data_IF_268112525672
#
_entry.id   IF_268112525672
#
_cell.length_a   1.000
_cell.length_b   1.000
_cell.length_c   1.000
_cell.angle_alpha   90.00
_cell.angle_beta   90.00
_cell.angle_gamma   90.00
#
_symmetry.space_group_name_H-M   'P 1'
#
loop_
_entity.id
_entity.type
_entity.pdbx_description
1 polymer ?
#
# COMPACT_ATOMS: atom_id res chain seq x y z
N UNK A 1 22.33 30.06 -2.80
CA UNK A 1 23.41 28.91 -2.52
C UNK A 1 22.97 27.63 -2.01
N UNK A 2 23.19 26.24 -2.80
CA UNK A 2 22.35 25.20 -2.80
C UNK A 2 23.15 24.40 -1.57
N UNK A 3 22.83 23.57 -1.03
CA UNK A 3 23.76 22.61 -0.14
C UNK A 3 24.75 22.04 -0.24
N UNK A 4 24.42 21.78 -1.74
CA UNK A 4 25.33 21.09 -2.50
C UNK A 4 26.59 22.34 -2.75
N UNK A 5 26.44 23.39 -2.72
CA UNK A 5 27.53 24.22 -3.37
C UNK A 5 28.04 24.63 -1.92
N UNK A 6 27.65 24.63 -0.69
CA UNK A 6 28.36 24.56 0.77
C UNK A 6 28.78 23.78 0.46
N UNK A 7 28.29 22.66 0.57
CA UNK A 7 29.28 21.25 1.05
C UNK A 7 31.01 21.14 0.02
N UNK A 8 30.29 21.36 -0.63
CA UNK A 8 31.42 21.83 -2.18
C UNK A 8 33.00 22.60 -1.82
N UNK A 9 32.29 23.86 -1.38
CA UNK A 9 32.86 24.87 -0.48
C UNK A 9 33.81 24.51 0.88
N UNK A 10 33.18 23.59 1.43
CA UNK A 10 33.73 23.00 2.73
C UNK A 10 34.57 21.47 2.67
N UNK A 11 34.59 20.78 1.43
CA UNK A 11 35.11 19.62 1.31
C UNK A 11 34.18 18.79 2.21
N UNK A 12 32.89 19.13 2.32
CA UNK A 12 31.74 17.72 2.98
C UNK A 12 30.89 17.61 1.94
N UNK A 13 30.52 16.10 2.15
CA UNK A 13 29.01 15.94 1.39
C UNK A 13 27.59 16.38 1.70
N UNK A 14 27.35 16.88 0.92
CA UNK A 14 26.02 17.65 0.86
C UNK A 14 25.04 16.85 2.06
N UNK A 15 25.36 15.66 2.94
CA UNK A 15 24.17 14.82 3.41
C UNK A 15 25.02 15.40 4.67
N UNK A 16 26.10 15.35 5.30
CA UNK A 16 27.14 16.35 5.93
C UNK A 16 26.27 16.98 6.58
N UNK A 17 26.52 18.05 5.39
CA UNK A 17 25.97 19.95 5.71
C UNK A 17 24.57 19.72 6.40
N UNK A 18 23.94 18.53 5.69
CA UNK A 18 21.67 18.73 6.02
C UNK A 18 22.21 18.53 7.14
N UNK A 19 23.19 17.70 8.27
CA UNK A 19 23.36 17.02 9.07
C UNK A 19 23.35 18.78 10.65
N UNK A 20 24.25 19.45 9.84
CA UNK A 20 24.77 20.62 10.49
C UNK A 20 23.57 21.59 10.39
N UNK A 21 22.69 21.44 9.33
CA UNK A 21 21.52 22.65 9.44
C UNK A 21 20.37 21.86 10.21
N UNK A 22 20.10 20.39 10.56
CA UNK A 22 19.03 19.63 10.88
C UNK A 22 19.70 19.62 12.52
N UNK A 23 20.90 19.90 13.07
CA UNK A 23 21.37 20.41 14.42
C UNK A 23 21.88 19.25 15.17
N UNK A 24 21.44 17.91 14.02
CA UNK A 24 22.11 16.64 13.98
C UNK A 24 23.34 16.30 14.46
N UNK A 25 24.27 17.43 14.03
CA UNK A 25 25.60 16.84 14.13
C UNK A 25 26.63 18.37 13.88
N UNK A 26 27.06 19.02 15.77
CA UNK A 26 27.40 20.14 15.71
C UNK A 26 29.01 20.68 14.93
N UNK A 27 29.47 21.24 14.28
CA UNK A 27 30.51 21.87 13.28
C UNK A 27 31.49 22.08 14.77
N UNK A 28 32.53 21.49 14.32
CA UNK A 28 33.45 22.04 15.22
C UNK A 28 34.31 23.68 14.78
N UNK A 29 34.31 24.37 15.86
CA UNK A 29 34.82 25.71 16.25
C UNK A 29 35.49 26.03 14.46
N UNK A 30 36.51 25.37 14.02
CA UNK A 30 37.40 25.38 12.62
C UNK A 30 36.11 25.35 11.36
N UNK A 31 35.28 25.00 11.65
CA UNK A 31 34.02 24.30 10.18
C UNK A 31 33.46 25.41 10.42
N UNK A 32 32.64 25.51 11.62
CA UNK A 32 32.02 27.16 11.71
C UNK A 32 32.49 28.16 11.61
N UNK A 33 33.99 28.46 11.58
CA UNK A 33 34.87 29.67 10.82
C UNK A 33 34.31 29.88 9.27
N UNK A 34 34.79 28.90 9.20
CA UNK A 34 34.84 28.18 7.55
C UNK A 34 33.41 28.62 6.86
N UNK A 35 32.29 28.19 7.50
CA UNK A 35 30.53 28.76 7.03
C UNK A 35 30.50 29.63 7.45
N UNK A 36 30.97 30.34 8.44
CA UNK A 36 30.96 32.07 8.80
C UNK A 36 31.21 33.13 7.40
N UNK A 37 32.63 32.51 6.78
CA UNK A 37 33.09 33.32 5.99
C UNK A 37 32.62 33.05 4.50
N UNK A 38 31.67 31.56 4.04
CA UNK A 38 31.24 31.31 3.14
C UNK A 38 30.25 31.67 3.02
N UNK A 39 28.77 32.12 3.97
CA UNK A 39 27.80 32.42 4.43
C UNK A 39 27.54 33.89 4.82
N UNK A 40 29.00 34.63 4.74
CA UNK A 40 29.07 36.20 5.29
C UNK A 40 28.98 36.47 6.44
N UNK A 41 28.39 35.55 7.66
CA UNK A 41 28.25 35.82 8.72
C UNK A 41 29.82 35.80 9.76
N UNK A 42 29.43 36.99 10.32
CA UNK A 42 30.75 37.40 11.28
C UNK A 42 31.19 36.76 12.26
N UNK A 43 32.20 36.55 12.64
CA UNK A 43 32.53 35.68 13.65
C UNK A 43 32.03 36.23 15.42
N UNK A 44 31.88 37.21 15.53
CA UNK A 44 30.95 37.25 16.41
C UNK A 44 29.45 37.04 16.36
N UNK A 45 28.89 36.78 15.57
CA UNK A 45 27.53 36.14 15.45
C UNK A 45 27.62 34.36 15.33
N UNK A 46 28.85 33.97 14.68
CA UNK A 46 29.14 32.85 15.51
C UNK A 46 29.39 32.39 17.02
N UNK A 47 30.09 32.95 17.40
CA UNK A 47 30.82 33.05 18.64
C UNK A 47 29.33 33.02 19.55
N UNK A 48 28.41 34.03 19.43
CA UNK A 48 27.14 34.32 20.08
C UNK A 48 26.24 32.83 20.26
N UNK A 49 26.17 32.40 19.02
CA UNK A 49 25.40 31.44 18.74
C UNK A 49 25.51 29.47 19.24
N UNK A 50 27.71 29.63 19.13
CA UNK A 50 27.93 28.63 19.94
C UNK A 50 28.22 28.60 21.47
N UNK A 51 28.54 29.49 22.34
CA UNK A 51 28.60 30.10 23.51
C UNK A 51 26.86 30.11 23.89
N UNK A 52 25.88 30.10 23.51
CA UNK A 52 24.57 29.56 23.73
C UNK A 52 23.90 28.32 24.15
N UNK A 53 25.29 27.40 22.83
CA UNK A 53 24.73 25.77 22.73
C UNK A 53 25.90 24.83 24.16
N UNK A 54 26.80 25.74 24.57
CA UNK A 54 27.35 25.03 25.39
C UNK A 54 27.02 25.20 26.91
N UNK A 55 26.47 26.14 27.32
CA UNK A 55 25.08 26.39 28.48
C UNK A 55 24.16 25.30 28.87
N UNK A 56 23.88 24.24 27.96
CA UNK A 56 22.73 23.41 27.99
C UNK A 56 23.28 21.77 28.39
N UNK A 57 24.63 21.51 29.67
CA UNK A 57 24.93 20.82 30.49
C UNK A 57 25.20 20.56 31.68
N UNK A 58 24.37 21.65 32.49
CA UNK A 58 24.58 21.64 34.41
C UNK A 58 23.24 22.66 34.38
N UNK A 59 22.42 21.04 34.94
CA UNK A 59 21.43 21.03 35.94
C UNK A 59 21.01 22.47 36.17
N UNK A 60 19.73 23.23 35.91
CA UNK A 60 18.55 24.20 36.08
C UNK A 60 17.49 23.52 35.64
N UNK A 61 16.53 23.48 37.14
CA UNK A 61 15.26 23.41 36.83
C UNK A 61 14.33 24.69 36.72
N UNK A 62 14.52 24.74 35.06
CA UNK A 62 13.87 25.90 34.01
C UNK A 62 12.79 25.25 33.63
N UNK A 63 11.75 25.75 34.47
CA UNK A 63 10.41 25.27 34.58
C UNK A 63 9.55 25.83 32.89
N UNK A 64 10.78 26.46 31.79
CA UNK A 64 10.77 26.03 30.69
C UNK A 64 10.77 24.99 29.57
N UNK A 65 11.63 24.40 30.11
CA UNK A 65 11.76 23.05 29.20
C UNK A 65 11.06 22.17 29.46
N UNK A 66 10.53 21.68 30.87
CA UNK A 66 9.50 20.71 30.95
C UNK A 66 8.14 20.35 29.73
N UNK A 67 7.75 21.56 29.75
CA UNK A 67 6.35 21.41 29.05
C UNK A 67 7.01 21.22 26.97
N UNK A 68 8.34 21.63 26.78
CA UNK A 68 8.37 21.38 25.62
C UNK A 68 8.57 19.40 25.26
N UNK A 69 9.33 19.41 26.89
CA UNK A 69 9.72 17.80 26.96
C UNK A 69 8.27 16.94 26.77
N UNK A 70 7.10 17.27 27.46
CA UNK A 70 5.91 16.92 27.30
C UNK A 70 5.71 16.90 25.65
N UNK A 71 5.40 18.23 25.26
CA UNK A 71 4.87 18.12 23.64
C UNK A 71 5.97 16.94 22.61
N UNK A 72 7.49 17.13 22.76
CA UNK A 72 7.91 16.35 21.88
C UNK A 72 7.78 14.62 22.59
N UNK A 73 7.56 14.58 23.50
CA UNK A 73 6.81 13.19 24.20
C UNK A 73 5.53 12.59 23.50
N UNK A 74 4.38 13.70 23.34
CA UNK A 74 2.79 13.55 22.80
C UNK A 74 3.09 13.31 21.46
N UNK A 75 3.98 14.70 20.60
CA UNK A 75 3.99 14.14 19.63
C UNK A 75 4.87 12.40 18.84
N UNK A 76 5.86 12.02 19.57
CA UNK A 76 6.10 11.17 19.15
C UNK A 76 5.45 9.74 19.49
N UNK A 77 4.32 9.86 20.77
CA UNK A 77 3.24 8.93 20.80
C UNK A 77 2.24 9.06 19.35
N UNK A 78 1.90 10.20 19.00
CA UNK A 78 0.71 10.76 18.10
C UNK A 78 1.63 9.56 16.59
N UNK A 79 2.84 9.98 16.43
CA UNK A 79 3.41 9.35 15.25
C UNK A 79 3.35 7.60 15.83
N UNK A 80 3.38 7.25 16.66
CA UNK A 80 3.69 5.80 16.68
C UNK A 80 2.37 5.33 16.78
N UNK A 81 1.11 6.32 17.17
CA UNK A 81 -0.58 5.71 17.17
C UNK A 81 -0.57 5.68 15.94
N UNK A 82 -0.28 6.84 14.37
CA UNK A 82 -0.38 7.01 13.23
C UNK A 82 -0.22 6.08 12.75
N UNK A 83 0.89 5.69 12.76
CA UNK A 83 1.69 4.69 12.62
C UNK A 83 1.49 2.96 12.30
N UNK A 84 0.93 2.19 13.60
CA UNK A 84 -0.08 1.92 13.61
C UNK A 84 -1.67 2.07 13.36
N UNK A 85 -2.19 2.60 13.41
CA UNK A 85 -3.03 2.76 12.51
C UNK A 85 -3.51 2.54 11.06
N UNK A 86 -2.16 3.27 10.69
CA UNK A 86 -1.33 2.93 9.06
C UNK A 86 -1.32 1.23 8.72
N UNK A 87 -0.23 1.03 9.39
CA UNK A 87 -0.21 -0.86 9.62
C UNK A 87 -1.99 -1.47 9.70
N UNK A 88 -2.88 -1.32 10.37
CA UNK A 88 -4.16 -1.99 10.63
C UNK A 88 -4.77 -1.33 9.28
N UNK A 89 -5.04 -0.08 8.79
CA UNK A 89 -5.40 0.03 7.53
C UNK A 89 -4.87 -1.04 6.12
N UNK A 90 -3.80 -0.71 6.05
CA UNK A 90 -2.72 -1.98 4.95
C UNK A 90 -3.70 -2.99 4.92
N UNK A 91 -3.66 -4.12 6.08
CA UNK A 91 -3.95 -5.16 6.61
C UNK A 91 -5.44 -5.22 6.45
N UNK A 92 -6.82 -4.20 6.57
CA UNK A 92 -7.99 -4.11 6.13
C UNK A 92 -7.64 -4.39 4.71
N UNK A 93 -7.05 -3.32 3.92
CA UNK A 93 -6.71 -3.66 2.71
C UNK A 93 -6.52 -4.39 1.88
N UNK A 94 -5.42 -5.23 2.31
CA UNK A 94 -4.97 -6.69 1.90
C UNK A 94 -6.20 -7.61 2.33
N UNK A 95 -7.42 -7.32 2.95
CA UNK A 95 -8.13 -8.81 3.59
C UNK A 95 -9.29 -8.29 2.65
N UNK A 96 -9.09 -6.80 2.10
CA UNK A 96 -10.44 -6.54 1.19
C UNK A 96 -9.97 -7.01 -0.66
N UNK A 97 -9.06 -6.71 -0.68
CA UNK A 97 -8.32 -7.56 -2.41
C UNK A 97 -8.56 -8.78 -2.47
N UNK A 98 -8.20 -9.62 -1.00
CA UNK A 98 -8.44 -11.03 -0.71
C UNK A 98 -10.36 -11.36 -1.45
N UNK A 99 -10.71 -10.71 -0.20
CA UNK A 99 -12.25 -10.62 -1.15
C UNK A 99 -12.97 -10.59 -2.15
N UNK A 100 -12.34 -9.46 -2.56
CA UNK A 100 -12.46 -9.20 -4.01
C UNK A 100 -11.97 -10.36 -4.96
N UNK A 101 -10.80 -10.92 -4.81
CA UNK A 101 -10.66 -12.25 -5.67
C UNK A 101 -11.33 -13.32 -5.59
N UNK A 102 -12.12 -13.12 -3.94
CA UNK A 102 -12.75 -14.51 -3.80
C UNK A 102 -14.02 -14.68 -4.77
N UNK A 103 -14.70 -13.44 -4.54
CA UNK A 103 -15.98 -12.91 -5.60
C UNK A 103 -15.93 -12.76 -6.79
N UNK A 104 -14.81 -12.41 -7.62
CA UNK A 104 -14.56 -12.51 -9.03
C UNK A 104 -14.30 -14.32 -9.48
N UNK A 105 -14.09 -15.52 -8.44
CA UNK A 105 -13.74 -16.18 -8.62
C UNK A 105 -14.96 -17.18 -8.52
N UNK A 106 -16.24 -16.77 -7.85
CA UNK A 106 -17.39 -17.17 -7.47
C UNK A 106 -18.18 -16.82 -9.27
N UNK A 107 -17.99 -15.15 -9.20
CA UNK A 107 -18.56 -14.91 -10.47
C UNK A 107 -18.48 -16.26 -11.95
N UNK A 108 -17.27 -16.52 -11.91
CA UNK A 108 -16.76 -17.65 -12.46
C UNK A 108 -17.60 -18.68 -12.58
N UNK A 109 -17.62 -19.03 -11.64
CA UNK A 109 -18.12 -20.56 -11.13
C UNK A 109 -19.70 -19.99 -11.35
N UNK A 110 -20.70 -19.65 -11.06
CA UNK A 110 -21.80 -18.81 -11.24
C UNK A 110 -21.97 -18.94 -12.93
N UNK A 111 -21.08 -18.44 -14.14
CA UNK A 111 -21.06 -18.51 -15.06
C UNK A 111 -20.81 -19.95 -15.94
N UNK A 112 -20.04 -20.56 -15.53
CA UNK A 112 -19.72 -21.96 -15.99
C UNK A 112 -20.73 -22.91 -15.49
N UNK A 113 -21.44 -22.70 -14.44
CA UNK A 113 -22.26 -23.62 -14.00
C UNK A 113 -24.10 -23.02 -14.92
N UNK A 114 -24.12 -21.68 -14.90
CA UNK A 114 -25.51 -21.22 -16.11
C UNK A 114 -25.29 -22.22 -17.26
N UNK A 115 -24.11 -21.73 -17.99
CA UNK A 115 -23.38 -22.55 -19.24
C UNK A 115 -23.25 -24.16 -19.05
N UNK A 116 -23.49 -24.79 -18.06
CA UNK A 116 -23.64 -26.24 -18.01
C UNK A 116 -25.14 -26.55 -18.04
N UNK A 117 -25.86 -26.02 -17.19
CA UNK A 117 -27.17 -25.71 -17.25
C UNK A 117 -28.34 -25.84 -18.64
N UNK A 118 -27.54 -24.74 -19.32
CA UNK A 118 -27.81 -24.50 -20.62
C UNK A 118 -27.96 -25.41 -21.68
N UNK A 119 -26.40 -26.50 -21.42
CA UNK A 119 -26.22 -27.57 -21.87
C UNK A 119 -27.05 -28.53 -21.67
N UNK A 120 -27.21 -28.78 -20.52
CA UNK A 120 -28.10 -30.01 -19.93
C UNK A 120 -29.74 -29.85 -20.83
N UNK A 121 -30.54 -28.41 -20.37
CA UNK A 121 -31.54 -28.51 -21.18
C UNK A 121 -31.51 -28.44 -22.82
N UNK A 122 -30.59 -27.99 -23.49
CA UNK A 122 -30.61 -28.63 -24.72
C UNK A 122 -30.52 -30.09 -24.63
N UNK A 123 -29.49 -30.78 -24.63
CA UNK A 123 -29.50 -32.95 -24.40
C UNK A 123 -30.71 -32.73 -23.93
N UNK A 124 -31.62 -32.48 -23.50
CA UNK A 124 -33.40 -32.97 -22.83
C UNK A 124 -33.83 -32.71 -23.75
N UNK A 125 -33.86 -31.46 -24.44
CA UNK A 125 -34.51 -31.22 -25.73
C UNK A 125 -34.48 -32.36 -27.26
N UNK A 126 -33.16 -32.64 -26.53
CA UNK A 126 -33.04 -33.72 -28.20
C UNK A 126 -33.52 -34.97 -27.89
N UNK A 127 -32.85 -35.33 -26.74
CA UNK A 127 -33.81 -36.39 -25.94
C UNK A 127 -35.07 -36.70 -26.02
N UNK A 128 -35.59 -36.12 -26.07
CA UNK A 128 -37.38 -36.02 -25.94
C UNK A 128 -37.74 -35.95 -27.46
N UNK A 129 -37.23 -35.27 -28.27
CA UNK A 129 -36.76 -35.64 -30.18
C UNK A 129 -36.69 -36.83 -30.26
N UNK A 130 -35.51 -37.55 -29.73
CA UNK A 130 -35.55 -38.53 -30.20
C UNK A 130 -36.04 -39.73 -29.56
N UNK A 131 -36.55 -39.60 -28.37
CA UNK A 131 -38.17 -40.53 -28.12
C UNK A 131 -39.20 -40.01 -28.96
N UNK A 132 -39.52 -39.38 -29.27
CA UNK A 132 -40.46 -39.29 -30.27
C UNK A 132 -40.68 -39.71 -31.64
N UNK A 133 -39.03 -39.82 -32.35
CA UNK A 133 -38.89 -40.63 -32.96
C UNK A 133 -38.98 -41.87 -33.18
N UNK A 134 -38.61 -42.88 -32.37
CA UNK A 134 -38.69 -43.43 -31.77
C UNK A 134 -39.92 -44.43 -31.85
N UNK A 135 -40.73 -43.93 -31.03
CA UNK A 135 -42.34 -43.92 -31.25
C UNK A 135 -42.97 -43.96 -32.31
N UNK A 136 -43.09 -42.84 -33.17
CA UNK A 136 -43.29 -43.21 -34.11
C UNK A 136 -42.75 -44.56 -34.85
N UNK A 137 -41.64 -44.51 -35.22
CA UNK A 137 -41.01 -45.81 -35.79
C UNK A 137 -41.67 -47.34 -35.37
N UNK A 138 -41.83 -47.15 -34.01
CA UNK A 138 -41.94 -48.40 -33.03
C UNK A 138 -43.72 -48.58 -34.17
N UNK A 139 -44.63 -47.34 -34.07
CA UNK A 139 -45.94 -47.45 -34.29
C UNK A 139 -46.32 -48.03 -35.39
N UNK A 140 -45.49 -47.46 -36.81
CA UNK A 140 -45.52 -48.05 -37.99
C UNK A 140 -45.21 -49.11 -38.17
N UNK A 141 -44.39 -49.87 -37.85
CA UNK A 141 -43.62 -51.35 -38.00
C UNK A 141 -44.90 -52.57 -37.31
N UNK A 142 -45.78 -51.87 -36.14
CA UNK A 142 -47.06 -52.60 -35.71
C UNK A 142 -48.26 -52.34 -36.65
N UNK A 143 -47.87 -51.60 -37.42
CA UNK A 143 -49.39 -51.29 -38.62
C UNK A 143 -49.13 -51.84 -39.86
N UNK A 144 -48.00 -52.67 -40.04
CA UNK A 144 -47.96 -53.52 -41.60
C UNK A 144 -47.94 -54.57 -41.66
N UNK A 145 -48.06 -55.51 -40.52
CA UNK A 145 -48.50 -56.87 -40.06
C UNK A 145 -50.18 -57.68 -40.16
N UNK A 146 -50.60 -57.53 -41.27
CA UNK A 146 -51.97 -57.58 -40.97
C UNK A 146 -53.32 -57.45 -42.16
N UNK A 147 -52.30 -57.71 -43.62
CA UNK A 147 -53.19 -57.81 -44.76
C UNK A 147 -52.97 -58.92 -45.75
N UNK A 148 -52.67 -60.02 -45.56
CA UNK A 148 -51.78 -60.64 -46.91
C UNK A 148 -52.26 -62.09 -46.91
N UNK A 149 -53.57 -62.42 -46.20
CA UNK A 149 -54.30 -64.15 -46.33
C UNK A 149 -55.61 -64.06 -46.75
N UNK A 150 -55.99 -63.54 -48.06
CA UNK A 150 -56.99 -64.14 -48.66
C UNK A 150 -56.92 -63.58 -50.02
N UNK A 151 -56.63 -65.13 -50.82
CA UNK A 151 -57.21 -64.96 -52.18
C UNK A 151 -56.34 -66.56 -52.91
#
# INVERSE_FOLDING_TARGET
MSQQDVGDKLGITQRAYAFYEDGRRIPKWPRLQELGAILGISRKDLLAAYEGIEQNDTDDEGVGNSELKKVLTLMAEAYRDQAKAFAAQTEILKNIEKNMARQESQAKIETNLNEALAGIETLSVDSEKIMADLALLTAGRNGSSGDDDNK
#
